data_IF_071892557986
#
_entry.id   IF_071892557986
#
_cell.length_a   1.000
_cell.length_b   1.000
_cell.length_c   1.000
_cell.angle_alpha   90.00
_cell.angle_beta   90.00
_cell.angle_gamma   90.00
#
_symmetry.space_group_name_H-M   'P 1'
#
loop_
_entity.id
_entity.type
_entity.pdbx_description
1 polymer ?
#
# COMPACT_ATOMS: atom_id res chain seq x y z
N UNK A 1 -20.25 14.80 20.68
CA UNK A 1 -20.01 15.60 19.66
C UNK A 1 -19.83 17.63 20.36
N UNK A 2 -18.63 17.90 20.29
CA UNK A 2 -18.68 19.08 20.88
C UNK A 2 -18.95 20.29 19.46
N UNK A 3 -18.52 19.89 18.35
CA UNK A 3 -18.18 21.10 17.56
C UNK A 3 -18.36 20.22 15.72
N UNK A 4 -19.13 20.67 15.10
CA UNK A 4 -19.30 19.81 13.95
C UNK A 4 -19.25 21.24 12.83
N UNK A 5 -18.62 21.42 12.01
CA UNK A 5 -18.56 22.69 10.88
C UNK A 5 -18.36 21.53 9.54
N UNK A 6 -18.93 22.84 8.59
CA UNK A 6 -18.99 22.21 7.06
C UNK A 6 -19.14 23.18 6.14
N UNK A 7 -18.65 23.99 5.64
CA UNK A 7 -18.46 25.26 4.49
C UNK A 7 -18.46 24.14 3.44
N UNK A 8 -18.69 24.91 2.10
CA UNK A 8 -19.02 24.98 0.94
C UNK A 8 -18.70 25.99 0.21
N UNK A 9 -17.90 26.39 -1.07
CA UNK A 9 -18.14 27.47 -1.60
C UNK A 9 -17.95 27.20 -3.12
N UNK A 10 -18.89 27.74 -3.94
CA UNK A 10 -18.74 27.40 -5.51
C UNK A 10 -19.00 26.01 -5.63
N UNK A 11 -19.74 24.74 -4.57
CA UNK A 11 -19.72 24.02 -4.91
C UNK A 11 -18.53 23.07 -4.15
N UNK A 12 -17.95 23.91 -3.96
CA UNK A 12 -16.51 22.42 -3.48
C UNK A 12 -16.60 22.56 -1.93
N UNK A 13 -16.01 21.67 -1.42
CA UNK A 13 -15.79 21.43 0.22
C UNK A 13 -14.42 22.04 0.35
N UNK A 14 -14.44 23.06 1.22
CA UNK A 14 -13.76 24.23 2.26
C UNK A 14 -13.35 24.48 3.48
N UNK A 15 -13.94 23.82 4.17
CA UNK A 15 -13.81 23.57 5.72
C UNK A 15 -14.76 21.93 5.75
N UNK A 16 -13.85 20.87 6.56
CA UNK A 16 -14.92 20.10 7.57
C UNK A 16 -14.04 19.75 8.91
N UNK A 17 -14.80 20.16 10.11
CA UNK A 17 -14.36 19.88 11.16
C UNK A 17 -15.16 18.90 11.97
N UNK A 18 -14.60 18.03 13.08
CA UNK A 18 -15.10 17.52 13.72
C UNK A 18 -14.60 17.74 14.76
N UNK A 19 -15.03 18.20 16.30
CA UNK A 19 -14.56 18.28 17.31
C UNK A 19 -13.50 19.14 17.54
N UNK A 20 -12.71 20.14 16.24
CA UNK A 20 -11.63 20.94 16.32
C UNK A 20 -10.62 20.56 15.64
N UNK A 21 -11.01 19.06 14.72
CA UNK A 21 -10.08 18.37 14.19
C UNK A 21 -10.28 18.36 12.27
N UNK A 22 -9.54 19.20 11.85
CA UNK A 22 -9.66 19.16 10.30
C UNK A 22 -9.79 17.62 9.73
N UNK A 23 -10.45 17.68 8.99
CA UNK A 23 -10.46 16.86 7.56
C UNK A 23 -10.39 17.07 6.34
N UNK A 24 -10.44 18.18 6.36
CA UNK A 24 -10.21 19.01 4.87
C UNK A 24 -9.35 17.59 3.96
N UNK A 25 -8.11 17.54 4.43
CA UNK A 25 -7.00 17.09 3.45
C UNK A 25 -7.33 15.54 3.61
N UNK A 26 -8.80 14.96 3.88
CA UNK A 26 -8.88 13.20 3.43
C UNK A 26 -9.84 13.12 2.68
N UNK A 27 -9.81 12.03 1.99
CA UNK A 27 -10.35 11.76 1.14
C UNK A 27 -11.78 11.43 1.80
N UNK A 28 -12.54 12.70 1.88
CA UNK A 28 -13.87 12.03 2.58
C UNK A 28 -15.01 11.72 1.28
N UNK A 29 -15.46 10.36 1.21
CA UNK A 29 -16.26 10.12 0.47
C UNK A 29 -17.70 10.52 0.79
N UNK A 30 -18.26 10.31 1.88
CA UNK A 30 -19.69 10.56 2.53
C UNK A 30 -19.50 10.91 3.91
N UNK A 31 -20.59 11.59 4.48
CA UNK A 31 -20.66 11.99 5.70
C UNK A 31 -22.40 11.49 6.03
N UNK A 32 -22.82 10.96 6.82
CA UNK A 32 -24.01 10.90 7.08
C UNK A 32 -24.41 11.63 9.11
N UNK A 33 -25.03 12.19 9.17
CA UNK A 33 -25.58 12.15 10.28
C UNK A 33 -26.88 12.10 10.80
N UNK A 34 -26.93 11.55 11.73
CA UNK A 34 -28.38 10.65 12.57
C UNK A 34 -28.80 11.35 13.92
N UNK A 35 -29.95 11.89 13.98
CA UNK A 35 -30.26 11.88 15.45
C UNK A 35 -31.72 12.20 15.32
N UNK A 36 -31.81 11.30 17.12
CA UNK A 36 -33.18 10.92 17.28
C UNK A 36 -33.11 11.45 18.43
N UNK A 37 -34.37 11.65 18.64
CA UNK A 37 -34.71 12.73 20.29
C UNK A 37 -34.82 11.56 21.36
N UNK A 38 -34.31 12.37 22.42
CA UNK A 38 -33.33 11.59 23.55
C UNK A 38 -32.44 10.67 23.01
N UNK A 39 -31.91 10.27 21.99
CA UNK A 39 -30.21 10.01 21.73
C UNK A 39 -29.51 10.59 21.28
N UNK A 40 -28.24 10.27 21.70
CA UNK A 40 -26.95 11.07 21.14
C UNK A 40 -26.69 11.04 19.64
N UNK A 41 -26.68 12.56 18.95
CA UNK A 41 -26.43 12.79 17.50
C UNK A 41 -24.98 11.73 17.14
N UNK A 42 -25.04 11.14 15.68
CA UNK A 42 -24.33 10.21 15.87
C UNK A 42 -23.42 10.92 14.20
N UNK A 43 -22.40 11.01 14.19
CA UNK A 43 -21.84 11.66 12.81
C UNK A 43 -20.86 10.55 12.03
N UNK A 44 -20.82 10.07 11.11
CA UNK A 44 -20.19 8.92 10.50
C UNK A 44 -19.53 9.74 9.37
N UNK A 45 -18.33 9.34 9.37
CA UNK A 45 -17.83 9.69 7.52
C UNK A 45 -16.72 8.68 7.19
N UNK A 46 -17.12 8.30 5.67
CA UNK A 46 -16.50 7.61 4.79
C UNK A 46 -15.28 7.97 4.19
N UNK A 47 -14.18 8.04 4.47
CA UNK A 47 -13.00 8.03 4.26
C UNK A 47 -12.32 6.94 3.29
N UNK A 48 -11.68 7.19 1.87
CA UNK A 48 -11.28 6.74 0.72
C UNK A 48 -10.10 6.51 1.48
N UNK A 49 -9.21 5.15 0.94
CA UNK A 49 -7.82 4.57 1.73
C UNK A 49 -7.31 4.33 -0.01
N UNK A 50 -6.48 5.06 -0.33
CA UNK A 50 -5.69 5.17 -1.50
C UNK A 50 -4.69 4.07 -1.24
N UNK A 51 -5.12 3.00 -1.59
CA UNK A 51 -3.79 2.04 -1.42
C UNK A 51 -2.93 1.76 -2.48
N UNK A 52 -1.89 2.67 -2.21
CA UNK A 52 -0.52 2.95 -3.19
C UNK A 52 -0.38 1.66 -3.12
N UNK A 53 0.25 0.68 -4.00
CA UNK A 53 1.02 -0.89 -4.60
C UNK A 53 2.38 -0.23 -3.96
N UNK A 54 3.22 -1.30 -4.09
CA UNK A 54 4.61 -1.64 -3.47
C UNK A 54 5.57 -0.06 -4.00
N UNK A 55 5.68 1.08 -3.64
CA UNK A 55 7.08 1.87 -4.20
C UNK A 55 8.25 1.14 -4.32
N UNK A 56 8.49 0.90 -5.60
CA UNK A 56 9.81 0.50 -5.88
C UNK A 56 10.66 1.99 -5.64
N UNK A 57 11.15 1.57 -4.57
CA UNK A 57 12.40 2.22 -3.82
C UNK A 57 13.81 1.91 -4.61
N UNK A 58 13.55 1.93 -6.03
CA UNK A 58 14.86 1.65 -6.86
C UNK A 58 15.93 3.15 -5.96
N UNK A 59 15.90 2.72 -5.25
CA UNK A 59 17.55 3.52 -4.66
C UNK A 59 18.85 3.70 -5.85
N UNK A 60 18.92 4.68 -6.26
CA UNK A 60 20.07 4.66 -7.65
C UNK A 60 21.43 4.61 -6.44
N UNK A 61 21.67 3.45 -6.20
CA UNK A 61 23.23 3.32 -5.72
C UNK A 61 23.99 3.63 -6.92
N UNK A 62 24.65 4.38 -7.25
CA UNK A 62 25.61 5.14 -7.86
C UNK A 62 26.71 4.02 -7.32
N UNK A 63 27.14 2.81 -8.19
CA UNK A 63 28.18 2.34 -8.24
C UNK A 63 28.81 1.85 -9.66
N UNK A 64 29.80 3.29 -9.59
CA UNK A 64 30.75 3.23 -10.89
C UNK A 64 31.83 2.33 -10.35
N UNK A 65 32.52 1.33 -11.84
CA UNK A 65 33.43 0.28 -11.49
C UNK A 65 34.07 0.21 -11.42
N UNK A 66 35.23 -0.39 -10.12
CA UNK A 66 36.52 -0.50 -10.56
C UNK A 66 36.92 -2.28 -10.32
N UNK A 67 37.45 -3.03 -11.53
CA UNK A 67 37.93 -4.38 -11.64
C UNK A 67 39.23 -4.70 -10.75
N UNK A 68 38.50 -5.84 -10.49
CA UNK A 68 39.94 -6.57 -10.46
C UNK A 68 39.67 -8.17 -10.86
N UNK A 69 41.00 -8.85 -12.09
CA UNK A 69 40.62 -10.36 -12.54
C UNK A 69 40.99 -11.36 -11.38
N UNK A 70 40.08 -12.38 -11.63
CA UNK A 70 41.54 -13.51 -11.22
C UNK A 70 40.09 -15.06 -11.86
N UNK A 71 40.93 -15.08 -12.51
CA UNK A 71 40.74 -16.52 -14.10
C UNK A 71 41.59 -17.99 -13.03
N UNK A 72 40.86 -18.33 -12.70
CA UNK A 72 41.50 -19.46 -12.39
C UNK A 72 40.78 -21.33 -13.11
N UNK A 73 40.59 -21.40 -14.00
CA UNK A 73 40.35 -22.87 -14.30
C UNK A 73 39.66 -23.80 -13.90
N UNK A 74 38.72 -23.85 -15.21
CA UNK A 74 37.46 -25.57 -15.15
C UNK A 74 38.49 -26.84 -15.03
N UNK A 75 37.83 -27.80 -14.56
CA UNK A 75 37.61 -28.67 -15.55
C UNK A 75 36.60 -29.15 -15.32
N UNK A 76 35.85 -29.47 -16.53
CA UNK A 76 35.14 -30.45 -17.04
C UNK A 76 35.64 -31.37 -17.83
N UNK A 77 35.56 -32.78 -17.66
CA UNK A 77 34.59 -33.72 -18.73
C UNK A 77 33.79 -35.38 -18.39
N UNK A 78 32.77 -34.63 -18.52
CA UNK A 78 31.79 -35.87 -19.27
C UNK A 78 31.89 -37.43 -18.82
N UNK A 79 30.93 -37.93 -17.91
CA UNK A 79 31.11 -39.58 -17.87
C UNK A 79 29.35 -39.43 -18.30
N UNK A 80 29.16 -40.28 -19.05
CA UNK A 80 27.54 -40.50 -19.66
C UNK A 80 26.90 -41.64 -19.43
N UNK A 81 25.44 -41.84 -19.75
CA UNK A 81 25.00 -43.08 -19.47
C UNK A 81 24.12 -43.73 -18.56
N UNK A 82 22.97 -43.97 -18.21
CA UNK A 82 21.90 -44.24 -19.12
C UNK A 82 20.95 -45.38 -18.27
N UNK A 83 19.19 -45.05 -18.16
CA UNK A 83 18.53 -46.24 -17.97
C UNK A 83 18.83 -46.88 -16.71
N UNK A 84 17.38 -46.54 -15.76
CA UNK A 84 16.20 -46.86 -16.00
C UNK A 84 15.55 -48.19 -15.65
N UNK A 85 14.43 -48.04 -14.33
CA UNK A 85 13.37 -49.30 -14.56
C UNK A 85 13.85 -49.61 -12.94
N UNK A 86 13.13 -49.78 -12.14
CA UNK A 86 11.35 -49.96 -11.75
C UNK A 86 11.50 -51.07 -10.32
N UNK A 87 10.66 -50.50 -9.82
CA UNK A 87 9.76 -51.42 -8.85
C UNK A 87 9.06 -51.01 -7.86
N UNK A 88 7.69 -51.07 -8.27
CA UNK A 88 6.22 -51.16 -7.84
C UNK A 88 6.50 -52.09 -6.30
N UNK A 89 5.67 -51.47 -5.16
CA UNK A 89 4.73 -52.59 -4.23
C UNK A 89 4.25 -52.06 -3.29
N UNK A 90 2.65 -51.29 -3.55
CA UNK A 90 1.53 -51.98 -2.91
C UNK A 90 1.68 -51.44 -1.40
#
# INVERSE_FOLDING_TARGET
MKGFKIEYIDGALVALEIDGQSLIDKAIQALSFTHVQGSRPVLTTTIAEEVTGPQDTRSEHSEDPQSTPTESDTPHPQGRRKRGQRNWRL
#
